data_IF_095657876572
#
_entry.id   IF_095657876572
#
_cell.length_a   1.000
_cell.length_b   1.000
_cell.length_c   1.000
_cell.angle_alpha   90.00
_cell.angle_beta   90.00
_cell.angle_gamma   90.00
#
_symmetry.space_group_name_H-M   'P 1'
#
loop_
_entity.id
_entity.type
_entity.pdbx_description
1 polymer ?
#
# COMPACT_ATOMS: atom_id res chain seq x y z
N UNK A 1 -10.37 -5.75 -18.02
CA UNK A 1 -11.40 -5.86 -16.81
C UNK A 1 -11.18 -7.17 -16.24
N UNK A 2 -10.37 -7.33 -15.97
CA UNK A 2 -10.00 -8.37 -15.45
C UNK A 2 -10.05 -8.30 -13.28
N UNK A 3 -9.69 -6.78 -13.29
CA UNK A 3 -9.52 -6.42 -12.06
C UNK A 3 -11.00 -5.55 -12.20
N UNK A 4 -11.76 -6.49 -11.74
CA UNK A 4 -13.49 -5.36 -11.82
C UNK A 4 -13.44 -4.89 -10.18
N UNK A 5 -13.20 -5.14 -9.15
CA UNK A 5 -12.43 -4.63 -7.90
C UNK A 5 -12.08 -2.57 -8.17
N UNK A 6 -10.98 -2.74 -9.06
CA UNK A 6 -10.17 -1.87 -9.13
C UNK A 6 -11.56 -1.23 -9.91
N UNK A 7 -12.80 -1.23 -10.82
CA UNK A 7 -13.47 -0.94 -11.72
C UNK A 7 -14.35 -0.17 -11.13
N UNK A 8 -14.61 -0.33 -9.48
CA UNK A 8 -15.56 -0.25 -9.25
C UNK A 8 -15.49 0.70 -7.88
N UNK A 9 -13.62 0.80 -8.15
CA UNK A 9 -13.26 2.47 -6.87
C UNK A 9 -12.83 1.51 -6.00
N UNK A 10 -12.95 0.10 -5.67
CA UNK A 10 -12.87 -0.60 -4.41
C UNK A 10 -11.32 -1.19 -4.85
N UNK A 11 -10.63 -1.05 -3.35
CA UNK A 11 -9.29 -1.57 -3.14
C UNK A 11 -9.15 -2.39 -2.04
N UNK A 12 -8.97 -3.69 -2.10
CA UNK A 12 -9.12 -5.08 -1.01
C UNK A 12 -8.28 -5.52 -1.24
N UNK A 13 -7.62 -5.39 0.26
CA UNK A 13 -6.30 -6.54 0.53
C UNK A 13 -6.84 -7.48 1.72
N UNK A 14 -6.66 -8.87 1.40
CA UNK A 14 -6.92 -9.85 1.72
C UNK A 14 -5.64 -10.90 2.31
N UNK A 15 -5.50 -10.83 4.08
CA UNK A 15 -4.31 -11.59 4.31
C UNK A 15 -2.96 -11.48 3.50
N UNK A 16 -2.79 -10.06 3.14
CA UNK A 16 -1.52 -9.47 2.83
C UNK A 16 -0.30 -9.38 3.03
N UNK A 17 0.74 -9.75 3.15
CA UNK A 17 1.78 -9.08 3.55
C UNK A 17 2.12 -7.52 2.92
N UNK A 18 3.17 -6.61 3.92
CA UNK A 18 3.06 -5.27 3.37
C UNK A 18 4.16 -5.64 1.81
N UNK A 19 4.47 -6.71 1.45
CA UNK A 19 5.37 -6.58 0.21
C UNK A 19 4.70 -6.36 -0.81
N UNK A 20 3.54 -7.66 -0.21
CA UNK A 20 2.36 -7.74 -1.20
C UNK A 20 1.71 -6.63 -1.55
N UNK A 21 1.09 -6.14 -0.65
CA UNK A 21 0.19 -4.84 -1.12
C UNK A 21 1.05 -3.95 -1.55
N UNK A 22 2.16 -3.66 -1.74
CA UNK A 22 3.22 -2.42 -1.65
C UNK A 22 3.41 -2.75 -3.56
N UNK A 23 3.50 -4.18 -3.78
CA UNK A 23 3.31 -4.67 -5.35
C UNK A 23 2.29 -4.52 -6.01
N UNK A 24 0.96 -4.28 -5.16
CA UNK A 24 -0.45 -4.27 -5.45
C UNK A 24 -0.75 -2.65 -5.87
N UNK A 25 -0.05 -1.38 -5.13
CA UNK A 25 -0.30 -0.24 -4.83
C UNK A 25 1.06 0.18 -6.34
N UNK A 26 1.71 -0.61 -6.43
CA UNK A 26 2.59 -0.34 -7.45
C UNK A 26 1.94 -0.06 -9.09
N UNK A 27 1.60 -0.89 -8.90
CA UNK A 27 0.28 -1.42 -10.27
C UNK A 27 -1.11 -0.48 -10.68
N UNK A 28 -1.41 -0.34 -9.04
CA UNK A 28 -2.55 0.72 -9.46
C UNK A 28 -2.23 1.96 -9.38
N UNK A 29 -1.26 2.25 -8.93
CA UNK A 29 -1.25 3.35 -8.63
C UNK A 29 0.16 4.13 -9.97
N UNK A 30 0.68 3.12 -10.67
CA UNK A 30 1.79 3.75 -11.29
C UNK A 30 2.63 4.39 -10.86
N UNK A 31 3.12 3.91 -9.81
CA UNK A 31 4.63 4.59 -8.80
C UNK A 31 5.15 3.88 -8.56
N UNK A 32 6.86 4.10 -7.88
CA UNK A 32 7.74 2.60 -7.80
C UNK A 32 7.54 3.21 -5.85
N UNK A 33 7.71 2.31 -5.43
CA UNK A 33 8.10 1.96 -3.82
C UNK A 33 9.92 1.71 -3.98
N UNK A 34 10.31 2.28 -2.61
CA UNK A 34 11.40 2.11 -2.14
C UNK A 34 11.41 1.81 -0.80
N UNK A 35 12.22 0.66 -0.41
CA UNK A 35 11.75 0.02 0.56
C UNK A 35 12.99 -1.09 1.45
N UNK A 36 13.13 -1.22 2.83
CA UNK A 36 13.90 -2.22 3.17
C UNK A 36 13.34 -2.97 3.28
N UNK A 37 13.76 -4.28 2.49
CA UNK A 37 13.11 -5.23 2.98
C UNK A 37 13.05 -6.09 4.47
N UNK A 38 14.46 -5.52 5.07
CA UNK A 38 14.36 -5.77 6.02
C UNK A 38 13.50 -5.60 7.62
N UNK A 39 12.88 -4.37 6.79
CA UNK A 39 12.57 -2.83 7.84
C UNK A 39 10.44 -3.63 7.76
N UNK A 40 10.35 -4.85 7.03
CA UNK A 40 9.07 -5.16 6.36
C UNK A 40 8.92 -6.54 7.60
N UNK A 41 8.02 -6.70 8.19
CA UNK A 41 7.20 -7.98 8.67
C UNK A 41 6.64 -9.04 7.93
N UNK A 42 6.54 -9.98 7.97
CA UNK A 42 6.18 -10.76 7.33
C UNK A 42 4.40 -11.09 7.81
N UNK A 43 3.91 -10.18 9.05
CA UNK A 43 2.64 -10.05 9.00
C UNK A 43 1.85 -9.95 8.22
N UNK A 44 0.35 -10.79 8.25
CA UNK A 44 -0.61 -10.52 7.73
C UNK A 44 -1.66 -9.39 7.38
N UNK A 45 -2.06 -8.27 6.23
CA UNK A 45 -3.14 -7.63 7.12
C UNK A 45 -4.01 -7.64 5.86
N UNK A 46 -5.53 -7.53 6.29
CA UNK A 46 -6.43 -6.72 5.31
C UNK A 46 -6.88 -6.16 5.67
N UNK A 47 -6.83 -4.83 4.54
CA UNK A 47 -7.60 -3.58 4.21
C UNK A 47 -8.63 -3.40 3.36
N UNK A 48 -9.49 -2.72 3.23
CA UNK A 48 -10.77 -2.04 2.39
C UNK A 48 -11.06 -0.98 2.62
N UNK A 49 -10.28 -0.15 0.88
CA UNK A 49 -10.77 1.15 0.29
C UNK A 49 -11.89 1.10 -0.24
N UNK A 50 -13.01 2.38 -0.24
CA UNK A 50 -13.39 2.48 -1.40
C UNK A 50 -13.62 3.72 -1.78
N UNK A 51 -14.08 3.82 -2.91
CA UNK A 51 -14.11 5.41 -3.29
C UNK A 51 -12.86 5.60 -4.19
N UNK A 52 -11.85 4.59 -4.87
CA UNK A 52 -10.51 5.10 -5.13
C UNK A 52 -9.91 5.97 -4.52
N UNK A 53 -9.49 5.58 -3.06
CA UNK A 53 -8.64 6.39 -2.95
C UNK A 53 -7.12 7.10 -3.27
N UNK A 54 -6.87 8.10 -2.62
CA UNK A 54 -5.28 8.62 -3.04
C UNK A 54 -4.43 7.56 -2.41
N UNK A 55 -3.30 7.37 -3.28
CA UNK A 55 -1.75 6.39 -2.46
C UNK A 55 -2.14 6.97 -1.26
N UNK A 56 -1.54 8.43 -0.72
CA UNK A 56 -1.65 8.92 0.48
C UNK A 56 -2.66 8.95 1.52
N UNK A 57 -3.44 8.41 1.24
CA UNK A 57 -4.69 7.67 2.32
C UNK A 57 -4.37 6.37 2.56
N UNK A 58 -3.92 5.56 1.57
CA UNK A 58 -3.72 4.17 1.48
C UNK A 58 -2.70 3.92 2.67
N UNK A 59 -1.77 4.68 2.20
CA UNK A 59 -0.42 4.93 2.89
C UNK A 59 -0.60 5.02 4.69
N UNK A 60 -1.60 6.33 4.56
CA UNK A 60 -1.40 6.88 6.17
C UNK A 60 -2.21 5.56 7.05
N UNK A 61 -3.32 4.64 6.38
CA UNK A 61 -3.60 3.43 6.90
C UNK A 61 -2.61 2.30 6.73
N UNK A 62 -2.02 1.93 6.01
CA UNK A 62 -1.08 1.12 6.46
C UNK A 62 -0.02 1.35 7.29
N UNK A 63 0.70 2.48 7.51
CA UNK A 63 1.63 2.91 8.40
C UNK A 63 1.12 2.84 9.86
N UNK A 64 0.30 3.25 9.81
CA UNK A 64 -0.99 3.73 11.12
C UNK A 64 -1.32 2.08 11.67
N UNK A 65 -1.63 1.56 11.11
CA UNK A 65 -1.43 -0.53 11.35
C UNK A 65 -0.14 -0.63 11.58
N UNK A 66 0.61 -0.36 10.70
CA UNK A 66 2.02 -1.26 10.88
C UNK A 66 2.53 -1.15 12.33
N UNK A 67 2.46 0.58 11.85
CA UNK A 67 2.69 0.97 13.86
C UNK A 67 4.52 1.30 13.90
N UNK A 68 5.09 0.89 13.03
CA UNK A 68 6.54 1.01 13.09
C UNK A 68 7.43 1.53 11.41
N UNK A 69 6.51 1.67 10.94
CA UNK A 69 6.44 2.22 9.52
C UNK A 69 6.38 3.80 9.58
N UNK A 70 6.72 4.46 8.67
CA UNK A 70 6.62 6.00 7.93
C UNK A 70 6.63 6.14 6.26
N UNK A 71 6.40 7.10 5.47
CA UNK A 71 6.36 6.89 4.23
C UNK A 71 6.73 8.55 3.60
N UNK A 72 7.07 8.35 2.46
CA UNK A 72 6.98 10.11 1.77
C UNK A 72 6.28 9.93 0.42
N UNK A 73 6.06 10.45 -0.06
CA UNK A 73 5.54 10.45 -1.60
C UNK A 73 6.10 11.69 -2.02
N UNK A 74 6.87 11.42 -3.19
CA UNK A 74 7.68 12.49 -4.16
C UNK A 74 7.26 11.92 -5.70
N UNK A 75 6.57 12.95 -6.20
CA UNK A 75 5.79 12.65 -7.56
C UNK A 75 5.72 11.07 -7.70
N UNK A 76 6.25 10.57 -8.30
CA UNK A 76 5.76 9.32 -8.95
C UNK A 76 5.97 7.76 -7.82
N UNK A 77 6.64 8.45 -6.96
CA UNK A 77 7.87 7.48 -5.96
C UNK A 77 7.10 7.61 -4.61
N UNK A 78 7.06 6.27 -4.22
CA UNK A 78 6.82 6.20 -2.20
C UNK A 78 8.19 5.79 -1.67
N UNK A 79 8.68 6.03 -0.46
CA UNK A 79 9.69 5.60 -0.21
C UNK A 79 8.85 5.58 1.30
N UNK A 80 9.39 3.79 2.16
CA UNK A 80 8.79 3.61 3.30
C UNK A 80 10.11 3.10 4.46
N UNK A 81 10.01 3.86 5.08
CA UNK A 81 11.19 4.02 6.15
C UNK A 81 10.37 3.28 7.81
N UNK A 82 11.88 3.17 8.31
CA UNK A 82 11.18 2.70 9.78
C UNK A 82 11.54 4.22 10.71
N UNK A 83 10.15 3.70 11.73
CA UNK A 83 10.48 5.21 12.32
C UNK A 83 11.53 5.33 13.24
#
# INVERSE_FOLDING_TARGET
>A
PILTAWQKGELVFNRKTITEIITILERKYDCKFFYNQHSLKNDRYSFRFKDNPPLSEVMDVIVDVAGDLCFKIEHDKCYIMQK
#
